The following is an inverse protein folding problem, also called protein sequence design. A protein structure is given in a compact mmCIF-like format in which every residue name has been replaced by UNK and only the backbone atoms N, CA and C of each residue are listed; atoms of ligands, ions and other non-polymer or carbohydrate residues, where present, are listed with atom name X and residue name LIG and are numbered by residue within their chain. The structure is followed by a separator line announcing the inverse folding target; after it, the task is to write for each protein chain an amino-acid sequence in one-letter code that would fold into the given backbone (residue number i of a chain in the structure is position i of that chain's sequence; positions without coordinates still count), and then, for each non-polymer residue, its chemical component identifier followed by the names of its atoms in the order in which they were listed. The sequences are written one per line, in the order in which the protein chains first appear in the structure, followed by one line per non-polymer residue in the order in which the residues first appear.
data_IF_935322253004
#
_entry.id   IF_935322253004
#
_cell.length_a   1.000
_cell.length_b   1.000
_cell.length_c   1.000
_cell.angle_alpha   90.00
_cell.angle_beta   90.00
_cell.angle_gamma   90.00
#
_symmetry.space_group_name_H-M   'P 1'
#
loop_
_entity.id
_entity.type
_entity.pdbx_description
1 polymer ?
#
# COMPACT_ATOMS: atom_id res chain seq x y z
N UNK A 1 16.88 11.86 1.20
CA UNK A 1 15.88 11.94 -0.27
C UNK A 1 14.95 10.76 0.18
N UNK A 2 13.74 11.13 -0.47
CA UNK A 2 12.66 10.08 -0.25
C UNK A 2 11.79 10.17 -1.69
N UNK A 3 11.38 8.87 -2.66
CA UNK A 3 11.09 8.81 -3.75
C UNK A 3 9.59 9.04 -3.86
N UNK A 4 8.70 8.86 -2.35
CA UNK A 4 7.25 9.00 -2.65
C UNK A 4 7.43 9.45 -1.03
N UNK A 5 5.97 10.60 -1.24
CA UNK A 5 5.71 10.70 0.16
C UNK A 5 4.16 10.61 0.20
N UNK A 6 3.53 9.93 1.24
CA UNK A 6 1.97 9.11 1.44
C UNK A 6 1.64 10.22 2.16
N UNK A 7 -0.09 11.45 2.14
CA UNK A 7 -0.34 12.39 2.72
C UNK A 7 -1.33 11.64 3.27
N UNK A 8 -2.22 10.72 2.92
CA UNK A 8 -3.00 10.09 4.04
C UNK A 8 -4.34 9.44 3.13
N UNK A 9 -5.13 9.34 3.21
CA UNK A 9 -6.05 7.90 2.99
C UNK A 9 -7.04 9.07 1.54
N UNK A 10 -8.10 8.57 0.98
CA UNK A 10 -9.14 8.94 0.50
C UNK A 10 -10.13 7.56 0.88
N UNK A 11 -10.58 7.94 1.64
CA UNK A 11 -11.96 7.20 2.67
C UNK A 11 -13.21 7.96 2.37
N UNK A 12 -14.25 7.20 2.37
CA UNK A 12 -15.49 7.33 2.37
C UNK A 12 -15.80 7.41 3.49
N UNK A 13 -14.99 7.66 4.89
CA UNK A 13 -15.89 7.35 6.38
C UNK A 13 -15.59 9.08 6.56
N UNK A 14 -16.32 9.39 7.49
CA UNK A 14 -15.73 10.91 7.94
C UNK A 14 -14.59 11.41 8.53
N UNK A 15 -14.41 12.41 8.30
CA UNK A 15 -12.90 12.22 8.86
C UNK A 15 -12.33 13.75 8.50
N UNK A 16 -10.88 14.04 9.24
CA UNK A 16 -9.97 15.48 8.56
C UNK A 16 -9.43 15.24 7.22
N UNK A 17 -9.23 16.47 6.20
CA UNK A 17 -8.92 16.67 5.31
C UNK A 17 -7.72 15.61 4.51
N UNK A 18 -7.21 15.34 5.39
CA UNK A 18 -6.31 13.57 5.11
C UNK A 18 -6.57 12.75 5.13
N UNK A 19 -7.89 13.21 5.85
CA UNK A 19 -8.30 11.24 5.73
C UNK A 19 -9.29 11.48 4.43
N UNK A 20 -9.41 12.05 3.84
CA UNK A 20 -10.19 12.47 3.00
C UNK A 20 -9.18 12.67 1.46
N UNK A 21 -8.50 12.87 1.44
CA UNK A 21 -6.88 13.07 0.69
C UNK A 21 -7.31 14.14 -0.30
N UNK A 22 -8.25 15.08 -0.50
CA UNK A 22 -8.90 15.57 -1.26
C UNK A 22 -8.40 15.84 -2.62
N UNK A 23 -8.22 15.64 -4.29
CA UNK A 23 -7.15 16.38 -4.69
C UNK A 23 -6.81 17.82 -4.89
N UNK A 24 -7.84 18.29 -4.81
CA UNK A 24 -8.09 19.90 -4.72
C UNK A 24 -7.87 20.76 -3.74
N UNK A 25 -7.97 20.03 -2.18
CA UNK A 25 -7.08 20.72 -1.09
C UNK A 25 -5.97 20.54 -1.41
N UNK A 26 -5.12 18.88 -1.53
CA UNK A 26 -3.95 19.10 -1.90
C UNK A 26 -2.85 20.02 -2.73
N UNK A 27 -4.01 19.51 -3.81
CA UNK A 27 -3.18 20.75 -4.79
C UNK A 27 -2.92 22.19 -4.36
N UNK A 28 -3.86 22.99 -3.28
CA UNK A 28 -4.01 24.11 -2.92
C UNK A 28 -3.14 24.05 -1.65
N UNK A 29 -2.86 23.03 -1.32
CA UNK A 29 -1.86 23.13 0.09
C UNK A 29 -0.67 23.09 -0.69
N UNK A 30 0.04 22.53 -1.46
CA UNK A 30 1.24 22.63 -2.25
C UNK A 30 1.69 23.59 -3.53
N UNK A 31 0.50 24.69 -3.32
CA UNK A 31 0.53 25.93 -4.01
C UNK A 31 2.12 26.64 -4.06
N UNK A 32 2.83 26.75 -4.76
CA UNK A 32 4.14 27.13 -4.17
C UNK A 32 5.53 26.62 -4.00
N UNK A 33 4.88 25.54 -3.27
CA UNK A 33 5.87 24.51 -2.96
C UNK A 33 6.69 23.28 -3.63
N UNK A 34 7.96 23.95 -3.77
CA UNK A 34 8.80 23.22 -4.68
C UNK A 34 8.95 21.67 -4.05
N UNK A 35 9.04 20.60 -4.62
CA UNK A 35 8.91 18.85 -3.89
C UNK A 35 9.28 18.10 -5.24
N UNK A 36 10.68 16.92 -5.26
CA UNK A 36 10.88 16.18 -6.12
C UNK A 36 10.08 14.98 -5.71
N UNK A 37 9.69 14.57 -4.62
CA UNK A 37 8.78 13.45 -4.32
C UNK A 37 7.60 13.17 -4.67
N UNK A 38 7.61 11.92 -5.25
CA UNK A 38 6.08 11.36 -5.82
C UNK A 38 4.79 11.75 -5.14
N UNK A 39 3.79 11.99 -5.08
CA UNK A 39 2.73 12.12 -3.82
C UNK A 39 1.79 10.84 -4.29
N UNK A 40 1.75 10.30 -2.94
CA UNK A 40 0.66 8.78 -2.96
C UNK A 40 -0.25 8.84 -1.56
N UNK A 41 -1.54 8.36 -1.82
CA UNK A 41 -2.36 8.18 -0.79
C UNK A 41 -2.95 6.91 -0.76
N UNK A 42 -3.45 6.26 0.33
CA UNK A 42 -3.67 4.91 1.01
C UNK A 42 -5.09 4.76 0.86
N UNK A 43 -5.80 4.13 0.39
CA UNK A 43 -7.10 3.43 0.55
C UNK A 43 -7.30 2.17 0.66
N UNK A 44 -8.26 1.78 2.15
CA UNK A 44 -8.68 0.53 2.82
C UNK A 44 -9.96 -0.15 2.03
N UNK A 45 -9.60 -1.29 1.20
CA UNK A 45 -9.96 -2.22 0.33
C UNK A 45 -11.45 -2.97 1.07
N UNK A 46 -11.65 -2.39 2.31
CA UNK A 46 -12.80 -2.59 3.35
C UNK A 46 -13.66 -1.53 3.06
N UNK A 47 -13.64 -0.64 2.80
CA UNK A 47 -14.20 0.30 2.29
C UNK A 47 -15.00 0.69 1.18
N UNK A 48 -14.86 -0.52 0.15
CA UNK A 48 -15.14 -0.54 -1.28
C UNK A 48 -16.20 -1.70 -1.36
N UNK A 49 -17.26 -1.98 -1.75
CA UNK A 49 -17.82 -3.30 -2.31
C UNK A 49 -17.97 -3.09 -3.66
N UNK A 50 -17.71 -2.36 -4.38
CA UNK A 50 -17.08 -2.63 -6.35
C UNK A 50 -16.90 -1.45 -6.25
N UNK A 51 -16.61 -1.22 -7.85
CA UNK A 51 -15.73 -0.51 -8.53
C UNK A 51 -16.43 0.63 -8.59
N UNK A 52 -17.82 1.08 -8.68
CA UNK A 52 -18.57 2.16 -8.78
C UNK A 52 -18.30 2.42 -7.37
N UNK A 53 -18.42 2.44 -6.56
CA UNK A 53 -17.59 3.01 -4.88
C UNK A 53 -16.12 3.77 -4.90
N UNK A 54 -15.38 3.27 -5.77
CA UNK A 54 -14.10 3.04 -6.22
C UNK A 54 -14.56 4.48 -6.95
N UNK A 55 -14.73 4.77 -8.07
CA UNK A 55 -14.98 5.46 -8.71
C UNK A 55 -15.74 6.88 -8.87
N UNK A 56 -16.09 7.10 -7.26
CA UNK A 56 -17.12 7.93 -6.67
C UNK A 56 -16.02 8.93 -6.27
N UNK A 57 -14.67 8.54 -5.65
CA UNK A 57 -13.47 8.82 -4.95
C UNK A 57 -12.15 9.10 -5.30
N UNK A 58 -12.02 8.14 -6.29
CA UNK A 58 -10.97 7.95 -7.44
C UNK A 58 -10.71 8.56 -8.21
N UNK A 59 -10.65 9.97 -9.19
CA UNK A 59 -10.51 10.32 -10.12
C UNK A 59 -9.37 9.88 -11.38
N UNK A 60 -9.51 10.29 -12.40
CA UNK A 60 -8.38 9.97 -13.32
C UNK A 60 -6.57 10.40 -13.05
N UNK A 61 -5.45 9.99 -13.14
CA UNK A 61 -4.22 10.66 -12.30
C UNK A 61 -4.19 11.94 -13.18
N UNK A 62 -4.24 11.72 -14.57
CA UNK A 62 -4.17 13.62 -15.08
C UNK A 62 -5.14 14.59 -14.30
N UNK A 63 -5.64 14.57 -13.33
CA UNK A 63 -6.44 15.45 -12.61
C UNK A 63 -6.06 15.26 -11.32
N UNK A 64 -4.88 15.13 -10.97
CA UNK A 64 -5.07 14.67 -9.19
C UNK A 64 -3.35 14.81 -8.97
N UNK A 65 -2.71 15.57 -7.82
CA UNK A 65 -1.71 15.77 -7.66
C UNK A 65 -0.69 14.46 -7.73
N UNK A 66 -1.19 13.45 -7.22
CA UNK A 66 -0.78 11.91 -6.61
C UNK A 66 -0.20 11.03 -7.77
N UNK A 67 0.49 10.44 -7.61
CA UNK A 67 1.30 9.21 -8.65
C UNK A 67 0.92 8.02 -8.17
N UNK A 68 1.03 7.70 -6.62
CA UNK A 68 0.92 6.30 -6.67
C UNK A 68 -0.40 5.87 -5.39
N UNK A 69 -1.44 4.91 -5.76
CA UNK A 69 -1.98 4.29 -4.65
C UNK A 69 -1.43 3.12 -4.01
N UNK A 70 -1.70 3.52 -2.66
CA UNK A 70 -1.00 2.57 -1.73
C UNK A 70 -2.58 1.72 -1.17
N UNK A 71 -2.80 0.18 -1.54
CA UNK A 71 -4.20 -0.29 -1.48
C UNK A 71 -3.89 -1.25 -0.07
N UNK A 72 -4.62 -0.84 1.18
CA UNK A 72 -4.33 -1.99 2.14
C UNK A 72 -5.50 -2.98 2.36
N UNK A 73 -5.21 -3.83 2.37
CA UNK A 73 -5.72 -5.14 1.86
C UNK A 73 -5.18 -6.23 3.43
N UNK A 74 -5.73 -6.76 3.93
CA UNK A 74 -5.03 -8.06 4.17
C UNK A 74 -5.74 -9.24 3.69
N UNK A 75 -5.18 -10.97 4.01
CA UNK A 75 -5.41 -12.16 3.14
C UNK A 75 -6.90 -12.26 2.60
N UNK A 76 -8.19 -12.11 3.54
CA UNK A 76 -9.03 -12.58 3.33
C UNK A 76 -10.09 -11.80 1.78
N UNK A 77 -9.28 -10.42 2.04
CA UNK A 77 -10.30 -9.61 0.84
C UNK A 77 -9.11 -9.28 0.00
N UNK A 78 -7.70 -10.12 -0.28
CA UNK A 78 -6.97 -10.28 -1.43
C UNK A 78 -7.58 -10.02 -2.53
N UNK A 79 -8.57 -10.90 -3.25
CA UNK A 79 -8.73 -11.07 -4.14
C UNK A 79 -10.13 -9.50 -5.15
N UNK A 80 -10.40 -9.05 -4.20
CA UNK A 80 -11.11 -7.65 -4.30
C UNK A 80 -10.15 -6.66 -3.99
N UNK A 81 -8.57 -6.54 -3.69
CA UNK A 81 -7.92 -5.94 -3.73
C UNK A 81 -6.77 -5.67 -5.10
N UNK A 82 -6.84 -6.94 -5.71
CA UNK A 82 -6.26 -7.22 -6.85
C UNK A 82 -7.27 -6.55 -7.78
N UNK A 83 -8.81 -6.56 -7.72
CA UNK A 83 -9.81 -6.47 -8.40
C UNK A 83 -9.62 -4.62 -8.67
N UNK A 84 -9.00 -3.99 -7.18
CA UNK A 84 -9.37 -2.56 -7.34
C UNK A 84 -7.68 -1.91 -7.93
N UNK A 85 -6.73 -2.90 -7.75
CA UNK A 85 -5.75 -2.51 -8.07
C UNK A 85 -5.81 -2.24 -9.67
N UNK A 86 -6.61 -2.62 -10.34
CA UNK A 86 -6.77 -2.69 -11.77
C UNK A 86 -7.18 -1.72 -12.50
N UNK A 87 -8.68 -1.55 -11.13
CA UNK A 87 -9.32 -0.23 -11.96
C UNK A 87 -8.38 1.10 -11.49
N UNK A 88 -7.58 0.86 -10.23
CA UNK A 88 -6.81 2.30 -10.40
C UNK A 88 -5.71 2.36 -11.27
N UNK A 89 -4.88 0.89 -11.69
CA UNK A 89 -3.67 1.58 -12.73
C UNK A 89 -4.76 1.75 -14.12
N UNK A 90 -5.74 1.26 -14.40
CA UNK A 90 -6.41 2.19 -15.58
C UNK A 90 -6.92 3.50 -15.59
N UNK A 91 -7.18 3.53 -13.93
CA UNK A 91 -7.11 5.61 -14.18
C UNK A 91 -5.43 6.18 -14.02
N UNK A 92 -4.52 5.34 -14.64
CA UNK A 92 -2.92 5.88 -14.35
C UNK A 92 -2.53 6.19 -13.58
N UNK A 93 -2.79 5.48 -12.56
CA UNK A 93 -2.00 5.08 -11.09
C UNK A 93 -0.89 3.77 -11.28
N UNK A 94 0.39 4.71 -10.55
CA UNK A 94 1.48 3.48 -10.09
C UNK A 94 0.29 2.62 -9.21
N UNK A 95 0.20 1.46 -8.77
CA UNK A 95 0.02 0.78 -7.75
C UNK A 95 0.83 0.06 -6.36
N UNK A 96 0.37 0.48 -5.22
CA UNK A 96 1.04 -0.65 -4.56
C UNK A 96 0.23 -1.63 -3.41
N UNK A 97 0.06 -2.67 -3.36
CA UNK A 97 0.03 -3.40 -2.59
C UNK A 97 0.03 -4.14 -0.79
N UNK A 98 -0.51 -2.98 0.18
CA UNK A 98 -0.16 -3.65 1.35
C UNK A 98 -1.16 -5.00 1.82
N UNK A 99 -0.22 -6.22 1.79
CA UNK A 99 -0.57 -6.94 2.66
C UNK A 99 -0.37 -7.46 4.32
N UNK A 100 -1.82 -6.85 4.74
CA UNK A 100 -1.85 -6.49 6.03
C UNK A 100 -1.55 -7.83 6.72
N UNK A 101 -0.93 -8.25 8.23
CA UNK A 101 -1.52 -8.40 8.89
C UNK A 101 -0.56 -9.86 8.53
N UNK A 102 0.58 -9.63 8.34
CA UNK A 102 1.02 -11.21 7.47
C UNK A 102 2.50 -11.69 8.24
N UNK A 103 2.31 -11.53 9.79
CA UNK A 103 2.76 -12.62 10.97
C UNK A 103 1.73 -13.57 11.21
N UNK A 104 0.16 -13.55 10.68
CA UNK A 104 -0.36 -14.06 11.96
C UNK A 104 -0.78 -15.53 10.39
N UNK A 105 -0.58 -15.08 8.74
CA UNK A 105 -0.67 -15.99 8.19
C UNK A 105 -0.08 -17.36 7.85
N UNK A 106 0.00 -18.14 7.35
CA UNK A 106 0.54 -19.84 7.44
C UNK A 106 1.53 -19.17 6.17
N UNK A 107 2.46 -20.46 6.27
CA UNK A 107 3.25 -20.05 5.06
C UNK A 107 2.81 -20.12 3.61
N UNK A 108 1.44 -21.21 3.45
CA UNK A 108 0.49 -21.92 2.71
C UNK A 108 -0.39 -20.72 2.09
N UNK A 109 -0.38 -19.70 2.89
CA UNK A 109 -1.23 -18.81 3.11
C UNK A 109 -0.91 -17.41 2.53
N UNK A 110 0.98 -17.27 3.00
CA UNK A 110 1.50 -16.13 2.08
C UNK A 110 1.96 -16.65 0.41
N UNK A 111 2.32 -18.10 0.58
CA UNK A 111 2.49 -18.18 -0.98
C UNK A 111 1.76 -18.54 -1.80
N UNK A 112 0.40 -18.58 -1.63
CA UNK A 112 -0.98 -18.41 -2.65
C UNK A 112 -1.13 -16.84 -2.41
N UNK A 113 -0.70 -15.75 -1.09
CA UNK A 113 -0.99 -14.70 -1.91
C UNK A 113 0.07 -13.98 -2.51
N UNK A 114 1.58 -14.41 -2.93
CA UNK A 114 2.47 -14.03 -3.56
C UNK A 114 2.33 -14.71 -4.72
N UNK A 115 1.86 -15.63 -4.84
CA UNK A 115 1.33 -16.37 -6.61
C UNK A 115 0.13 -15.61 -6.85
N UNK A 116 -0.44 -15.37 -6.35
CA UNK A 116 -1.84 -14.04 -7.05
C UNK A 116 -1.54 -12.73 -7.08
N UNK A 117 -0.66 -12.07 -6.54
CA UNK A 117 0.15 -10.73 -6.29
C UNK A 117 1.14 -10.54 -7.69
N UNK A 118 1.60 -12.03 -7.98
CA UNK A 118 2.77 -11.70 -9.33
C UNK A 118 2.20 -12.06 -10.36
N UNK A 119 0.82 -12.40 -10.53
CA UNK A 119 0.37 -12.43 -11.96
C UNK A 119 -0.84 -11.19 -11.81
N UNK A 120 -0.85 -10.20 -11.01
CA UNK A 120 -1.53 -8.61 -11.33
C UNK A 120 -0.89 -7.78 -11.31
N UNK A 121 -1.64 -7.13 -11.96
CA UNK A 121 -0.96 -5.32 -12.63
C UNK A 121 -0.81 -4.45 -11.29
N UNK A 122 -0.39 -4.81 -10.08
CA UNK A 122 0.40 -4.24 -9.05
C UNK A 122 1.77 -3.99 -9.27
N UNK A 123 2.44 -2.32 -9.04
CA UNK A 123 3.71 -2.69 -9.57
C UNK A 123 4.73 -2.93 -8.03
N UNK A 124 3.96 -2.80 -7.01
CA UNK A 124 5.29 -2.82 -5.53
C UNK A 124 3.87 -3.86 -4.90
N UNK A 125 5.02 -4.69 -4.15
CA UNK A 125 4.22 -5.31 -3.26
C UNK A 125 4.88 -4.63 -1.41
N UNK A 126 3.87 -4.47 -0.76
CA UNK A 126 4.88 -4.41 1.00
C UNK A 126 4.21 -5.26 1.95
N UNK A 127 5.04 -6.22 2.22
CA UNK A 127 5.05 -6.86 4.23
C UNK A 127 4.84 -6.06 5.06
N UNK A 128 3.56 -5.88 5.36
CA UNK A 128 2.77 -5.31 6.38
C UNK A 128 3.13 -6.32 7.91
N UNK A 129 4.15 -5.63 9.13
CA UNK A 129 4.35 -6.15 10.50
C UNK A 129 2.88 -5.42 11.26
N UNK A 130 1.45 -5.59 10.79
CA UNK A 130 0.25 -4.90 11.36
C UNK A 130 0.73 -4.69 13.12
N UNK A 131 1.40 -5.82 13.85
CA UNK A 131 1.01 -6.21 15.01
C UNK A 131 2.71 -6.10 15.63
N UNK A 132 3.61 -5.30 14.64
CA UNK A 132 5.28 -4.81 15.43
C UNK A 132 5.42 -6.58 15.80
N UNK A 133 5.50 -7.30 15.63
CA UNK A 133 5.80 -8.60 16.31
C UNK A 133 6.51 -9.34 15.81
N UNK A 134 7.00 -9.24 14.33
CA UNK A 134 8.26 -10.07 13.40
C UNK A 134 9.45 -9.94 14.16
N UNK A 135 9.82 -10.70 14.46
CA UNK A 135 10.98 -10.67 15.16
C UNK A 135 12.39 -10.94 13.87
N UNK A 136 13.76 -10.88 13.37
CA UNK A 136 14.20 -10.82 12.67
C UNK A 136 14.03 -12.18 11.35
N UNK A 137 14.25 -13.43 12.67
CA UNK A 137 14.32 -14.96 11.53
C UNK A 137 13.00 -14.87 11.04
N UNK A 138 11.97 -14.30 11.43
CA UNK A 138 10.93 -14.37 10.48
C UNK A 138 10.46 -13.61 9.77
N UNK A 139 11.08 -12.53 9.75
CA UNK A 139 11.18 -11.39 8.80
C UNK A 139 12.10 -11.96 7.27
N UNK A 140 12.93 -12.69 7.76
CA UNK A 140 13.96 -13.44 6.52
C UNK A 140 13.37 -14.89 6.01
N UNK A 141 12.47 -15.02 6.92
CA UNK A 141 12.10 -16.35 6.22
C UNK A 141 10.39 -15.80 5.72
N UNK A 142 9.89 -14.68 5.74
CA UNK A 142 8.95 -14.15 5.24
C UNK A 142 9.25 -13.40 3.91
N UNK A 143 10.88 -12.70 4.04
CA UNK A 143 11.02 -11.94 2.55
C UNK A 143 11.65 -13.11 1.52
N UNK A 144 12.13 -14.68 2.14
CA UNK A 144 12.63 -15.31 1.36
C UNK A 144 11.20 -16.13 0.72
N UNK A 145 10.02 -15.87 1.17
CA UNK A 145 8.72 -16.31 0.45
C UNK A 145 8.29 -15.87 -0.62
N UNK A 146 8.22 -14.40 -0.64
CA UNK A 146 8.14 -13.30 -2.02
C UNK A 146 9.47 -13.40 -2.77
N UNK A 147 9.51 -14.78 -3.97
CA UNK A 147 9.47 -14.63 -4.99
C UNK A 147 8.42 -13.94 -6.04
N UNK A 148 9.70 -12.20 -6.15
CA UNK A 148 8.81 -11.89 -7.42
C UNK A 148 9.71 -10.86 -8.00
N UNK A 149 9.13 -10.50 -9.02
CA UNK A 149 10.01 -9.24 -10.15
C UNK A 149 9.42 -8.12 -9.28
N UNK A 150 8.21 -7.88 -8.94
CA UNK A 150 7.64 -6.72 -8.53
C UNK A 150 8.72 -5.57 -7.34
N UNK A 151 8.87 -4.32 -7.57
CA UNK A 151 9.24 -3.67 -5.98
C UNK A 151 8.50 -4.08 -4.84
N UNK A 152 9.59 -5.04 -4.08
CA UNK A 152 9.41 -5.06 -2.52
C UNK A 152 9.89 -4.37 -1.24
N UNK A 153 8.54 -4.25 -0.60
CA UNK A 153 8.76 -2.80 0.70
C UNK A 153 8.33 -3.81 2.33
N UNK A 154 8.83 -3.28 2.42
CA UNK A 154 8.22 -3.65 4.19
C UNK A 154 8.13 -2.43 4.70
N UNK A 155 6.82 -2.39 5.59
CA UNK A 155 6.21 -1.68 6.11
C UNK A 155 6.20 -2.44 7.73
N UNK A 156 7.05 -1.83 8.85
CA UNK A 156 7.09 -2.35 10.55
C UNK A 156 5.89 -1.02 10.99
N UNK A 157 5.60 -2.21 12.44
CA UNK A 157 5.35 -1.46 13.41
C UNK A 157 6.26 -1.40 14.61
N UNK A 158 6.41 -0.35 16.02
CA UNK A 158 7.71 -0.68 16.62
C UNK A 158 7.02 -1.37 17.93
N UNK A 159 5.56 -1.85 17.56
CA UNK A 159 5.51 -2.74 19.27
C UNK A 159 6.43 -3.37 20.39
N UNK A 160 7.32 -4.10 19.55
CA UNK A 160 8.53 -4.80 20.20
C UNK A 160 9.48 -3.48 20.35
N UNK A 161 9.79 -2.41 19.86
CA UNK A 161 11.00 -1.94 19.44
C UNK A 161 11.83 -2.23 18.56
N UNK A 162 11.40 -3.19 17.81
CA UNK A 162 12.45 -3.76 16.41
C UNK A 162 12.22 -3.02 14.99
N UNK A 163 11.21 -2.37 14.93
CA UNK A 163 10.96 -1.33 13.49
C UNK A 163 12.41 -1.23 12.75
N UNK A 164 12.82 -0.06 14.13
CA UNK A 164 13.96 0.50 13.32
C UNK A 164 15.12 -0.57 12.71
N UNK A 165 15.62 -1.89 13.19
CA UNK A 165 16.37 -2.77 13.11
C UNK A 165 15.69 -3.68 12.10
N UNK A 166 14.32 -4.23 12.30
CA UNK A 166 13.57 -4.80 10.89
C UNK A 166 13.60 -4.37 9.67
N UNK A 167 13.45 -2.86 9.49
CA UNK A 167 13.70 -1.95 8.36
C UNK A 167 14.91 -1.97 7.77
N UNK A 168 16.46 -2.10 8.51
CA UNK A 168 17.00 -2.05 7.89
C UNK A 168 17.61 -2.97 7.52
N UNK A 169 17.16 -4.05 7.98
CA UNK A 169 17.39 -5.73 7.72
C UNK A 169 16.58 -6.50 6.51
N UNK A 170 15.26 -5.47 6.53
CA UNK A 170 14.75 -5.72 5.19
C UNK A 170 15.70 -4.88 3.74
N UNK A 171 16.21 -3.94 3.94
CA UNK A 171 17.03 -3.50 2.88
C UNK A 171 17.92 -4.11 2.40
N UNK A 172 18.33 -5.30 3.61
CA UNK A 172 19.86 -5.72 3.62
C UNK A 172 19.30 -7.07 2.54
N UNK A 173 18.27 -7.25 2.68
CA UNK A 173 18.03 -8.29 1.73
C UNK A 173 17.38 -8.65 0.94
#
# INVERSE_FOLDING_TARGET
DVDYIELGYKSTSSGGNFKKCDDKFISTLLEGIEYNAKLAFMVDVKEFTDKKSLLKLIQEKSKSPFTLCRIATDYNNLDLALEISKVISELGYETALNLMKVSKLSDKEVNLAVEKMNKSNVDMIYIVDSFGSINEKKLISLINQFDTDKILGFHSHDNLGLAFSNTIKAVEL
#
